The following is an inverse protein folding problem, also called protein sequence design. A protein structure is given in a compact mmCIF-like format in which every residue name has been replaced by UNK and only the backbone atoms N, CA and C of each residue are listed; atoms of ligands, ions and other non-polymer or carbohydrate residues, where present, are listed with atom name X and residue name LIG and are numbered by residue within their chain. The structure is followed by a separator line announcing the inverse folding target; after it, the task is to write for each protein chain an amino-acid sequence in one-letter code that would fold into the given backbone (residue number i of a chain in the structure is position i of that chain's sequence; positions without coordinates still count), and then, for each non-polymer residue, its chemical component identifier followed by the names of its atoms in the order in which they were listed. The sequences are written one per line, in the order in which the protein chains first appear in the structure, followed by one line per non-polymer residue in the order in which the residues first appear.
data_IF_576261410280
#
_entry.id   IF_576261410280
#
_cell.length_a   1.000
_cell.length_b   1.000
_cell.length_c   1.000
_cell.angle_alpha   90.00
_cell.angle_beta   90.00
_cell.angle_gamma   90.00
#
_symmetry.space_group_name_H-M   'P 1'
#
loop_
_entity.id
_entity.type
_entity.pdbx_description
1 polymer ?
#
# COMPACT_ATOMS: atom_id res chain seq x y z
N UNK A 1 -17.95 1.42 -5.72
CA UNK A 1 -17.02 1.83 -5.44
C UNK A 1 -16.80 3.13 -4.41
N UNK A 2 -17.78 3.79 -3.51
CA UNK A 2 -17.23 4.59 -3.03
C UNK A 2 -17.20 3.72 -1.41
N UNK A 3 -17.62 2.40 -1.01
CA UNK A 3 -16.89 1.29 -0.25
C UNK A 3 -15.82 1.48 0.14
N UNK A 4 -15.15 0.72 -1.58
CA UNK A 4 -14.09 0.43 -1.80
C UNK A 4 -13.12 1.06 -1.34
N UNK A 5 -13.43 2.38 -1.92
CA UNK A 5 -12.55 3.91 -1.29
C UNK A 5 -12.17 3.66 0.16
N UNK A 6 -13.13 3.97 0.34
CA UNK A 6 -13.20 4.01 1.78
C UNK A 6 -12.38 2.81 2.96
N UNK A 7 -12.44 1.81 2.53
CA UNK A 7 -11.49 0.76 2.89
C UNK A 7 -10.26 0.79 2.71
N UNK A 8 -9.87 1.29 1.35
CA UNK A 8 -8.57 1.71 0.94
C UNK A 8 -8.07 2.76 2.26
N UNK A 9 -8.92 3.55 2.00
CA UNK A 9 -8.46 5.31 3.14
C UNK A 9 -8.33 4.36 4.08
N UNK A 10 -9.01 3.94 4.79
CA UNK A 10 -8.65 2.99 6.12
C UNK A 10 -7.14 2.25 6.50
N UNK A 11 -6.64 1.76 5.34
CA UNK A 11 -5.38 1.49 5.09
C UNK A 11 -4.19 2.16 4.92
N UNK A 12 -4.36 3.61 4.24
CA UNK A 12 -3.63 5.02 3.82
C UNK A 12 -4.73 5.49 3.39
N UNK A 13 -4.87 6.69 4.69
CA UNK A 13 -5.23 7.78 4.87
C UNK A 13 -5.07 9.11 4.07
N UNK A 14 -5.84 9.88 3.61
CA UNK A 14 -5.32 11.23 3.66
C UNK A 14 -4.42 11.67 4.64
N UNK A 15 -3.12 12.68 4.01
CA UNK A 15 -2.42 12.83 5.29
C UNK A 15 -3.20 14.43 6.02
N UNK A 16 -2.98 14.97 6.81
CA UNK A 16 -3.68 15.88 6.91
C UNK A 16 -2.90 17.20 6.45
N UNK A 17 -3.74 18.02 5.80
CA UNK A 17 -3.97 19.39 5.10
C UNK A 17 -3.70 18.95 4.16
N UNK A 18 -3.96 17.67 3.98
CA UNK A 18 -3.50 17.31 2.13
C UNK A 18 -2.36 16.68 1.61
N UNK A 19 -1.58 16.61 3.11
CA UNK A 19 -0.21 16.33 2.45
C UNK A 19 -0.05 15.46 1.78
N UNK A 20 -0.58 14.24 1.45
CA UNK A 20 -0.32 13.64 0.38
C UNK A 20 -2.09 12.68 0.15
N UNK A 21 -2.07 12.31 -0.96
CA UNK A 21 -3.51 11.90 -1.44
C UNK A 21 -4.01 10.47 -0.88
N UNK A 22 -5.00 10.03 -0.13
CA UNK A 22 -5.31 8.81 0.11
C UNK A 22 -5.43 7.89 -1.00
N UNK A 23 -5.46 6.35 -0.02
CA UNK A 23 -5.42 5.20 -1.38
C UNK A 23 -6.51 5.11 -2.54
N UNK A 24 -7.83 5.62 -1.31
CA UNK A 24 -9.18 5.87 -2.26
C UNK A 24 -9.07 6.79 -3.30
N UNK A 25 -8.47 7.48 -2.44
CA UNK A 25 -9.10 9.25 -3.26
C UNK A 25 -7.78 9.26 -4.61
N UNK A 26 -7.08 8.40 -4.56
CA UNK A 26 -5.88 8.23 -6.03
C UNK A 26 -6.68 7.05 -6.98
N UNK A 27 -8.09 6.74 -6.91
CA UNK A 27 -8.30 5.28 -6.97
C UNK A 27 -8.13 4.14 -7.51
N UNK A 28 -7.08 3.80 -6.49
CA UNK A 28 -6.57 2.56 -5.93
C UNK A 28 -7.31 1.44 -6.80
N UNK A 29 -8.10 1.78 -5.74
CA UNK A 29 -9.31 0.46 -6.22
C UNK A 29 -9.35 -0.22 -8.15
N UNK A 30 -9.41 0.68 -8.50
CA UNK A 30 -9.63 0.67 -10.01
C UNK A 30 -8.13 0.15 -11.17
N UNK A 31 -6.80 0.48 -10.23
CA UNK A 31 -5.58 0.37 -10.69
C UNK A 31 -5.26 -1.36 -10.05
N UNK A 32 -5.82 -1.58 -9.03
CA UNK A 32 -5.88 -2.93 -8.19
C UNK A 32 -6.94 -4.40 -9.21
N UNK A 33 -7.64 -3.70 -9.56
CA UNK A 33 -8.93 -4.09 -10.36
C UNK A 33 -7.94 -4.57 -11.65
N UNK A 34 -6.98 -3.87 -12.59
CA UNK A 34 -6.16 -3.63 -13.59
C UNK A 34 -5.12 -4.66 -13.85
N UNK A 35 -4.29 -4.19 -12.69
CA UNK A 35 -3.13 -4.85 -12.64
C UNK A 35 -3.09 -6.58 -12.24
N UNK A 36 -4.36 -6.97 -11.24
CA UNK A 36 -3.64 -8.03 -10.47
C UNK A 36 -5.70 -8.26 -10.45
N UNK A 37 -6.54 -9.37 -11.45
CA UNK A 37 -7.31 -9.82 -12.26
C UNK A 37 -7.64 -10.82 -11.13
N UNK A 38 -6.72 -11.22 -10.56
CA UNK A 38 -7.03 -12.59 -9.91
C UNK A 38 -7.15 -12.09 -8.53
N UNK A 39 -6.64 -10.95 -7.93
CA UNK A 39 -7.07 -10.80 -6.61
C UNK A 39 -9.13 -10.34 -6.64
N UNK A 40 -9.41 -10.21 -7.99
CA UNK A 40 -11.06 -9.43 -8.27
C UNK A 40 -12.43 -10.34 -7.16
N UNK A 41 -12.37 -11.57 -7.41
CA UNK A 41 -12.86 -12.41 -6.75
C UNK A 41 -12.67 -12.59 -4.92
N UNK A 42 -11.75 -12.16 -5.31
CA UNK A 42 -11.86 -12.63 -2.85
C UNK A 42 -12.14 -11.01 -2.77
N UNK A 43 -11.80 -9.70 -3.28
CA UNK A 43 -12.04 -8.12 -3.21
C UNK A 43 -13.63 -8.45 -3.24
N UNK A 44 -14.14 -8.82 -4.47
CA UNK A 44 -15.97 -8.87 -4.41
C UNK A 44 -16.36 -9.55 -2.86
N UNK A 45 -16.03 -10.45 -2.73
CA UNK A 45 -16.51 -11.65 -2.11
C UNK A 45 -16.23 -10.77 -0.18
N UNK A 46 -15.17 -10.22 -0.03
CA UNK A 46 -14.54 -9.37 1.48
C UNK A 46 -15.54 -8.07 1.39
N UNK A 47 -15.82 -7.81 0.04
CA UNK A 47 -16.49 -6.25 0.25
C UNK A 47 -17.85 -6.67 0.44
N UNK A 48 -18.15 -7.87 -0.56
CA UNK A 48 -19.83 -8.33 0.02
C UNK A 48 -20.46 -8.46 1.47
N UNK A 49 -18.81 -9.28 2.13
CA UNK A 49 -18.94 -9.26 3.55
C UNK A 49 -18.94 -8.38 4.35
N UNK A 50 -18.56 -6.99 4.03
CA UNK A 50 -18.34 -5.48 4.81
C UNK A 50 -19.31 -5.55 4.40
N UNK A 51 -20.59 -5.59 3.40
CA UNK A 51 -21.58 -4.76 3.34
C UNK A 51 -22.83 -5.59 3.89
N UNK A 52 -22.56 -6.80 4.05
CA UNK A 52 -24.06 -7.57 4.90
C UNK A 52 -23.54 -7.04 6.57
N UNK A 53 -22.17 -6.82 7.02
CA UNK A 53 -22.08 -6.30 8.30
C UNK A 53 -22.02 -4.98 8.69
N UNK A 54 -22.36 -3.88 7.95
CA UNK A 54 -22.78 -2.85 7.40
C UNK A 54 -24.23 -2.74 7.91
N UNK A 55 -25.12 -3.44 6.84
CA UNK A 55 -26.17 -3.44 7.30
C UNK A 55 -27.03 -3.85 8.51
N UNK A 56 -26.23 -4.88 8.63
CA UNK A 56 -26.56 -5.63 10.51
C UNK A 56 -26.63 -4.67 11.14
N UNK A 57 -25.25 -4.06 11.13
CA UNK A 57 -25.39 -3.18 12.11
C UNK A 57 -25.88 -1.26 11.76
N UNK A 58 -26.92 -1.28 11.13
CA UNK A 58 -27.70 -0.57 10.54
C UNK A 58 -26.78 0.90 10.41
N UNK A 59 -25.38 0.84 9.34
CA UNK A 59 -24.46 1.69 9.22
C UNK A 59 -24.44 2.01 7.88
N UNK A 60 -24.79 3.34 7.42
CA UNK A 60 -25.24 3.77 6.29
C UNK A 60 -23.64 3.55 5.27
N UNK A 61 -22.95 4.49 6.02
CA UNK A 61 -21.41 4.24 5.28
C UNK A 61 -20.43 3.83 6.07
N UNK A 62 -19.41 3.46 5.53
CA UNK A 62 -18.23 2.83 6.39
C UNK A 62 -17.65 4.12 6.26
N UNK A 63 -17.73 5.12 5.96
CA UNK A 63 -16.60 6.35 5.94
C UNK A 63 -17.10 6.73 7.39
N UNK A 64 -19.01 6.91 7.52
CA UNK A 64 -18.97 7.60 8.97
C UNK A 64 -18.84 6.82 9.91
N UNK A 65 -18.33 5.69 10.14
CA UNK A 65 -17.61 5.07 11.63
C UNK A 65 -16.37 5.92 12.07
N UNK A 66 -16.22 5.67 13.16
CA UNK A 66 -15.06 5.85 14.20
C UNK A 66 -13.42 4.76 13.75
N UNK A 67 -12.82 5.37 13.60
CA UNK A 67 -11.61 4.82 13.57
C UNK A 67 -11.32 3.20 13.63
N UNK A 68 -11.47 2.85 15.34
CA UNK A 68 -11.43 2.17 16.17
C UNK A 68 -12.91 0.93 15.48
N UNK A 69 -13.79 1.34 15.43
CA UNK A 69 -15.22 0.56 14.59
C UNK A 69 -14.77 0.34 13.36
N UNK A 70 -14.50 1.23 12.21
CA UNK A 70 -13.26 0.58 10.64
C UNK A 70 -12.62 -0.12 10.94
N UNK A 71 -11.73 -0.42 12.53
CA UNK A 71 -10.74 -1.38 12.70
C UNK A 71 -11.30 -2.91 12.95
N UNK A 72 -11.85 -2.61 13.91
CA UNK A 72 -12.81 -3.55 14.54
C UNK A 72 -13.63 -4.41 13.72
N UNK A 73 -14.58 -3.59 12.71
CA UNK A 73 -15.30 -4.14 11.80
C UNK A 73 -14.23 -4.86 10.67
N UNK A 74 -13.48 -4.47 9.73
CA UNK A 74 -12.43 -4.75 9.07
C UNK A 74 -12.19 -6.09 9.42
N UNK A 75 -11.31 -6.08 11.13
CA UNK A 75 -10.84 -7.34 11.74
C UNK A 75 -12.04 -8.88 11.28
N UNK A 76 -13.29 -8.74 11.91
CA UNK A 76 -14.20 -9.51 11.99
C UNK A 76 -14.42 -10.18 10.37
N UNK A 77 -14.18 -8.76 9.47
CA UNK A 77 -14.40 -9.33 8.03
C UNK A 77 -13.38 -10.11 7.98
N UNK A 78 -11.69 -9.42 8.13
CA UNK A 78 -10.89 -10.73 8.23
C UNK A 78 -10.82 -12.20 9.11
N UNK A 79 -11.70 -12.48 10.11
CA UNK A 79 -11.82 -13.68 10.34
C UNK A 79 -12.75 -14.45 9.45
N UNK A 80 -13.62 -13.80 8.93
CA UNK A 80 -15.24 -14.43 7.80
C UNK A 80 -14.12 -14.90 6.54
N UNK A 81 -13.32 -13.82 5.85
CA UNK A 81 -12.71 -14.04 4.94
C UNK A 81 -10.69 -13.39 4.45
N UNK A 82 -10.71 -14.91 4.95
CA UNK A 82 -9.10 -14.94 5.79
C UNK A 82 -7.88 -14.28 4.91
N UNK A 83 -8.49 -14.45 3.12
CA UNK A 83 -7.98 -14.40 2.13
C UNK A 83 -7.72 -12.63 1.83
N UNK A 84 -8.95 -11.94 2.30
CA UNK A 84 -9.25 -10.27 1.52
C UNK A 84 -8.32 -9.19 2.09
N UNK A 85 -8.18 -9.37 3.79
CA UNK A 85 -7.29 -8.16 4.53
C UNK A 85 -5.53 -8.74 3.51
N UNK A 86 -5.13 -9.56 3.48
CA UNK A 86 -3.75 -9.92 3.32
C UNK A 86 -3.20 -9.84 2.25
N UNK A 87 -4.48 -10.05 0.91
CA UNK A 87 -4.08 -9.40 0.03
C UNK A 87 -4.08 -8.39 -0.77
N UNK A 88 -5.69 -7.20 0.01
CA UNK A 88 -5.87 -6.24 -0.25
C UNK A 88 -4.47 -5.32 0.39
N UNK A 89 -4.15 -5.43 1.46
CA UNK A 89 -2.99 -4.97 2.22
C UNK A 89 -1.76 -5.07 1.36
N UNK A 90 -1.44 -5.92 0.97
CA UNK A 90 0.11 -6.09 -0.05
C UNK A 90 -0.02 -5.22 -1.41
N UNK A 91 -1.23 -5.62 -1.95
CA UNK A 91 -1.82 -4.67 -3.15
C UNK A 91 -1.57 -3.45 -2.84
N UNK A 92 -1.93 -3.04 -1.48
CA UNK A 92 -2.51 -1.22 -1.53
C UNK A 92 -0.87 -0.63 -1.30
N UNK A 93 0.18 -1.49 -0.51
CA UNK A 93 0.95 -1.09 -0.74
C UNK A 93 1.90 -0.91 -1.68
N UNK A 94 2.11 -2.21 -2.05
CA UNK A 94 2.95 -2.45 -3.51
C UNK A 94 2.45 -1.53 -4.46
N UNK A 95 1.37 -0.76 -5.00
CA UNK A 95 0.46 0.10 -6.24
C UNK A 95 0.37 1.54 -5.39
N UNK A 96 0.54 1.66 -3.90
CA UNK A 96 0.33 3.01 -3.77
C UNK A 96 1.20 4.01 -3.93
N UNK A 97 2.59 3.19 -3.26
CA UNK A 97 3.95 4.20 -3.33
C UNK A 97 4.76 4.24 -5.05
N UNK A 98 3.84 3.93 -6.02
CA UNK A 98 4.33 3.43 -7.31
C UNK A 98 3.57 5.26 -8.16
N UNK A 99 2.64 5.66 -7.41
CA UNK A 99 1.47 6.25 -8.55
C UNK A 99 2.65 7.58 -8.04
N UNK A 100 2.35 8.43 -9.73
CA UNK A 100 2.93 9.85 -9.68
C UNK A 100 2.32 11.19 -8.55
N UNK A 101 0.98 10.99 -8.32
CA UNK A 101 0.32 11.59 -7.63
C UNK A 101 1.34 11.62 -5.75
N UNK A 102 1.45 10.15 -5.46
CA UNK A 102 1.94 9.70 -4.15
C UNK A 102 3.62 10.40 -4.07
N UNK A 103 4.23 9.93 -5.35
CA UNK A 103 5.28 10.66 -5.31
C UNK A 103 6.38 11.78 -5.62
N UNK A 104 5.26 12.73 -6.04
CA UNK A 104 5.77 14.18 -6.06
C UNK A 104 5.12 14.49 -4.21
N UNK A 105 4.12 13.92 -3.83
CA UNK A 105 3.76 14.86 -2.61
C UNK A 105 5.00 14.34 -1.65
N UNK A 106 5.86 13.05 -1.69
CA UNK A 106 6.82 12.83 -1.15
C UNK A 106 8.12 13.37 -1.47
N UNK A 107 7.60 14.00 -2.25
CA UNK A 107 9.04 14.85 -3.07
C UNK A 107 9.96 14.26 -3.89
N UNK A 108 9.72 13.08 -4.38
CA UNK A 108 10.19 12.74 -5.69
C UNK A 108 10.16 12.99 -6.66
N UNK A 109 10.72 12.37 -8.09
CA UNK A 109 10.22 12.69 -9.21
C UNK A 109 8.93 11.58 -9.70
N UNK A 110 8.04 11.69 -10.34
CA UNK A 110 7.15 10.21 -10.56
C UNK A 110 7.99 10.21 -11.70
N UNK A 111 8.57 9.91 -11.65
CA UNK A 111 9.90 8.27 -13.19
C UNK A 111 10.05 7.06 -12.63
N UNK A 112 10.03 6.30 -13.49
CA UNK A 112 11.22 5.15 -13.28
C UNK A 112 12.30 5.42 -12.39
N UNK A 113 13.02 4.62 -11.43
CA UNK A 113 14.87 4.72 -11.08
C UNK A 113 15.59 4.64 -12.30
N UNK A 114 15.24 3.60 -13.34
CA UNK A 114 16.25 3.57 -14.44
C UNK A 114 15.56 4.16 -16.06
N UNK A 115 16.56 4.67 -16.53
CA UNK A 115 17.99 4.08 -16.58
C UNK A 115 18.72 5.48 -15.27
N UNK A 116 18.29 6.96 -15.36
CA UNK A 116 18.71 7.73 -14.76
C UNK A 116 19.12 7.63 -13.26
N UNK A 117 18.76 6.68 -12.74
CA UNK A 117 18.94 6.15 -10.91
C UNK A 117 18.91 7.59 -10.19
N UNK A 118 18.85 7.85 -9.16
CA UNK A 118 18.58 8.60 -8.15
C UNK A 118 19.84 8.86 -7.71
N UNK A 119 20.47 10.15 -7.45
CA UNK A 119 21.89 10.66 -6.45
C UNK A 119 21.40 10.29 -5.25
N UNK A 120 22.92 9.32 -4.62
CA UNK A 120 23.22 8.54 -3.63
C UNK A 120 24.22 9.86 -3.07
N UNK A 121 23.93 10.29 -1.84
CA UNK A 121 25.20 10.18 -0.96
C UNK A 121 26.09 9.41 -0.85
N UNK A 122 27.70 9.68 -0.95
CA UNK A 122 28.79 9.43 -1.01
C UNK A 122 29.05 8.49 0.74
N UNK A 123 28.62 7.82 1.40
CA UNK A 123 28.10 7.66 2.11
C UNK A 123 29.82 7.00 2.50
N UNK A 124 30.21 6.39 4.35
CA UNK A 124 31.60 6.74 4.60
C UNK A 124 32.20 5.16 4.09
N UNK A 125 33.13 5.40 3.12
CA UNK A 125 33.39 4.31 2.10
C UNK A 125 34.65 4.29 3.37
N UNK A 126 35.29 4.55 4.47
CA UNK A 126 36.50 4.19 5.10
C UNK A 126 35.78 2.35 6.10
N UNK A 127 34.26 2.58 6.26
CA UNK A 127 33.61 1.46 6.72
C UNK A 127 34.14 0.29 5.55
N UNK A 128 34.79 0.59 4.65
CA UNK A 128 35.25 -0.81 3.37
C UNK A 128 36.75 -0.81 3.52
N UNK A 129 37.24 -0.39 4.91
CA UNK A 129 38.82 -0.64 4.96
C UNK A 129 38.87 -2.02 5.33
N UNK A 130 38.75 -2.74 6.40
CA UNK A 130 38.48 -4.34 6.64
C UNK A 130 38.51 -4.82 5.03
N UNK A 131 37.96 -4.50 4.12
CA UNK A 131 37.56 -5.12 3.22
C UNK A 131 38.68 -5.22 2.54
N UNK A 132 39.37 -4.07 2.05
CA UNK A 132 40.36 -3.57 1.21
C UNK A 132 41.85 -3.54 1.96
N UNK A 133 41.77 -3.95 3.03
CA UNK A 133 43.22 -4.62 3.64
C UNK A 133 42.91 -6.29 3.91
N UNK A 134 42.51 -7.21 3.36
CA UNK A 134 42.25 -8.43 2.99
C UNK A 134 43.32 -8.77 2.21
N UNK A 135 43.87 -9.65 2.52
CA UNK A 135 44.90 -10.79 1.23
C UNK A 135 44.12 -11.33 0.54
N UNK A 136 45.02 -11.15 -0.70
CA UNK A 136 44.69 -11.91 -2.02
C UNK A 136 43.90 -13.59 -1.23
N UNK A 137 42.76 -13.45 -1.45
CA UNK A 137 41.97 -15.01 -1.17
C UNK A 137 42.19 -16.03 -2.58
N UNK A 138 42.51 -15.75 -3.81
CA UNK A 138 42.53 -16.18 -5.44
C UNK A 138 44.15 -16.81 -5.77
N UNK A 139 44.20 -17.61 -6.02
CA UNK A 139 45.58 -18.23 -6.64
C UNK A 139 45.72 -17.43 -8.29
N UNK A 140 47.33 -16.76 -8.01
CA UNK A 140 47.75 -16.37 -9.35
C UNK A 140 47.75 -17.40 -10.15
N UNK A 141 47.52 -17.55 -11.68
CA UNK A 141 48.06 -18.21 -12.84
C UNK A 141 49.07 -18.08 -13.02
#
# INVERSE_FOLDING_TARGET
MRLFAGVLDAIIPPGEGGAHPGAGEIGLGEILLQKVPELTPVLVQGLAVLREELENRQVADFAALAEDEKHALLEQVGVREPGFLPGLLFHTYANYYQQPRVLEALGLEARPPYPRGYELEAGDLNLLDPVRKRPRLYRRC
#
